data_IF_938113634913
#
_entry.id   IF_938113634913
#
_cell.length_a   1.000
_cell.length_b   1.000
_cell.length_c   1.000
_cell.angle_alpha   90.00
_cell.angle_beta   90.00
_cell.angle_gamma   90.00
#
_symmetry.space_group_name_H-M   'P 1'
#
loop_
_entity.id
_entity.type
_entity.pdbx_description
1 polymer ?
#
# COMPACT_ATOMS: atom_id res chain seq x y z
N UNK A 1 21.89 -2.51 13.72
CA UNK A 1 21.91 -1.23 14.21
C UNK A 1 20.79 -0.36 13.68
N UNK A 2 20.67 0.63 14.83
CA UNK A 2 19.31 1.41 14.07
C UNK A 2 20.16 2.83 14.50
N UNK A 3 19.78 3.20 13.29
CA UNK A 3 20.57 4.59 12.65
C UNK A 3 19.42 6.52 13.75
N UNK A 4 20.03 7.16 13.71
CA UNK A 4 19.18 8.18 14.03
C UNK A 4 19.14 8.77 12.27
N UNK A 5 17.56 8.96 11.77
CA UNK A 5 17.99 9.51 10.15
C UNK A 5 17.42 10.77 10.34
N UNK A 6 17.77 11.64 9.90
CA UNK A 6 17.59 13.51 9.92
C UNK A 6 16.08 13.10 8.44
N UNK A 7 14.94 13.52 8.88
CA UNK A 7 13.73 13.53 7.92
C UNK A 7 13.76 13.76 6.46
N UNK A 8 14.91 15.22 6.49
CA UNK A 8 14.95 15.68 5.48
C UNK A 8 15.64 14.54 4.12
N UNK A 9 16.43 13.50 4.59
CA UNK A 9 16.71 12.39 3.96
C UNK A 9 15.92 11.82 3.78
N UNK A 10 14.87 11.78 3.96
CA UNK A 10 13.74 11.15 3.51
C UNK A 10 12.70 12.10 2.50
N UNK A 11 12.63 11.02 1.33
CA UNK A 11 12.61 12.01 -0.24
C UNK A 11 11.53 11.32 -0.52
N UNK A 12 10.59 11.83 -1.93
CA UNK A 12 9.34 10.24 -2.62
C UNK A 12 8.29 10.61 -1.30
N UNK A 13 7.76 11.10 -0.05
CA UNK A 13 7.09 10.55 0.87
C UNK A 13 5.60 10.31 -0.10
N UNK A 14 5.12 8.84 -0.07
CA UNK A 14 3.77 8.35 -0.41
C UNK A 14 3.04 8.05 0.58
N UNK A 15 2.36 8.43 1.35
CA UNK A 15 0.84 7.50 2.28
C UNK A 15 0.92 6.53 0.85
N UNK A 16 0.97 5.40 1.65
CA UNK A 16 0.55 4.16 1.28
C UNK A 16 -1.10 3.29 1.99
N UNK A 17 -1.08 3.77 3.19
CA UNK A 17 -2.12 3.13 4.02
C UNK A 17 -2.76 3.99 5.42
N UNK A 18 -3.53 4.04 6.00
CA UNK A 18 -3.82 4.75 6.86
C UNK A 18 -4.90 3.66 7.57
N UNK A 19 -4.83 3.58 8.95
CA UNK A 19 -5.75 2.49 9.78
C UNK A 19 -5.25 3.16 11.59
N UNK A 20 -6.60 3.10 12.07
CA UNK A 20 -6.95 3.71 13.02
C UNK A 20 -5.68 3.58 14.29
N UNK A 21 -4.53 2.79 13.79
CA UNK A 21 -3.54 2.83 14.82
C UNK A 21 -2.11 3.55 14.52
N UNK A 22 -2.11 3.16 13.00
CA UNK A 22 -0.89 3.71 12.52
C UNK A 22 -1.20 4.41 11.15
N UNK A 23 -0.31 4.88 10.55
CA UNK A 23 -0.36 5.51 8.43
C UNK A 23 1.14 4.87 8.43
N UNK A 24 1.00 4.10 7.28
CA UNK A 24 2.11 3.65 6.69
C UNK A 24 2.79 4.83 5.39
N UNK A 25 3.95 4.73 4.86
CA UNK A 25 4.52 5.73 4.09
C UNK A 25 5.69 5.03 3.16
N UNK A 26 5.62 5.20 2.27
CA UNK A 26 6.90 4.79 1.47
C UNK A 26 7.97 5.85 1.28
N UNK A 27 8.86 5.69 0.78
CA UNK A 27 10.10 7.10 1.02
C UNK A 27 11.38 6.48 0.16
N UNK A 28 12.09 6.91 -0.29
CA UNK A 28 13.46 6.66 -0.45
C UNK A 28 13.92 7.41 0.44
N UNK A 29 15.53 6.90 0.99
CA UNK A 29 16.49 7.02 1.71
C UNK A 29 17.55 7.53 0.75
N UNK A 30 18.05 8.32 1.08
CA UNK A 30 18.98 8.87 0.31
C UNK A 30 20.05 9.07 0.78
N UNK A 31 20.65 8.10 1.77
CA UNK A 31 21.92 8.03 2.73
C UNK A 31 21.93 6.35 2.54
N UNK A 32 20.87 5.47 2.33
CA UNK A 32 20.73 4.47 2.24
C UNK A 32 21.71 3.39 3.74
N UNK A 33 21.23 2.24 3.18
CA UNK A 33 21.73 1.66 4.75
C UNK A 33 22.98 1.50 4.92
N UNK A 34 23.07 1.24 6.01
CA UNK A 34 24.52 1.07 6.71
C UNK A 34 25.33 -0.54 6.78
N UNK A 35 25.96 -1.41 5.36
CA UNK A 35 26.35 -2.29 5.68
C UNK A 35 27.86 -2.73 6.34
N UNK A 36 27.89 -4.01 6.74
CA UNK A 36 29.08 -4.36 6.65
C UNK A 36 29.88 -5.14 5.98
N UNK A 37 31.00 -5.06 5.18
CA UNK A 37 31.41 -6.52 4.15
C UNK A 37 33.06 -6.32 4.38
N UNK A 38 33.02 -7.49 4.71
CA UNK A 38 34.56 -8.52 5.00
C UNK A 38 34.44 -9.90 5.11
N UNK A 39 35.57 -10.43 4.91
CA UNK A 39 35.90 -11.72 5.20
C UNK A 39 36.33 -11.92 6.50
N UNK A 40 36.68 -13.26 6.85
CA UNK A 40 37.13 -13.72 8.05
C UNK A 40 38.61 -12.75 8.67
N UNK A 41 39.19 -11.64 8.18
CA UNK A 41 40.29 -11.22 8.57
C UNK A 41 40.12 -10.09 8.31
N UNK A 42 39.64 -9.10 7.46
CA UNK A 42 38.96 -7.66 7.45
C UNK A 42 37.65 -7.35 7.48
N UNK A 43 37.10 -6.31 8.08
CA UNK A 43 35.69 -6.09 8.19
C UNK A 43 35.37 -4.34 7.74
N UNK A 44 35.33 -3.97 6.47
CA UNK A 44 34.62 -2.77 6.42
C UNK A 44 33.37 -2.12 6.44
N UNK A 45 32.87 -0.64 7.01
CA UNK A 45 31.70 -0.56 7.17
C UNK A 45 31.87 0.26 5.54
N UNK A 46 30.20 0.20 5.00
CA UNK A 46 30.24 1.24 4.30
C UNK A 46 28.34 1.28 3.68
N UNK A 47 27.71 1.93 2.78
CA UNK A 47 26.33 1.84 2.95
C UNK A 47 26.34 1.57 1.46
N UNK A 48 25.05 0.70 1.38
CA UNK A 48 24.18 0.77 0.21
C UNK A 48 23.87 1.73 0.03
N UNK A 49 23.77 2.73 -1.32
CA UNK A 49 23.32 4.06 -1.70
C UNK A 49 21.59 3.64 -1.61
N UNK A 50 21.17 5.40 -2.33
CA UNK A 50 19.76 5.49 -2.06
C UNK A 50 19.06 4.27 -2.35
N UNK A 51 18.15 4.03 -0.97
CA UNK A 51 17.23 2.73 -1.34
C UNK A 51 15.93 3.54 -0.88
N UNK A 52 14.88 2.21 -1.28
CA UNK A 52 13.32 2.22 -1.16
C UNK A 52 13.43 1.89 0.62
N UNK A 53 12.42 2.89 1.26
CA UNK A 53 12.00 2.17 2.65
C UNK A 53 10.04 2.47 3.20
N UNK A 54 10.01 2.02 3.53
CA UNK A 54 9.00 1.56 4.57
C UNK A 54 9.02 3.04 5.71
N UNK A 55 8.03 3.82 6.12
CA UNK A 55 7.96 4.35 7.42
C UNK A 55 6.43 3.81 8.04
N UNK A 56 6.94 3.69 9.69
CA UNK A 56 5.23 3.43 10.10
C UNK A 56 6.09 4.65 11.46
N UNK A 57 4.54 5.21 11.11
CA UNK A 57 3.90 7.16 12.28
C UNK A 57 2.87 5.98 13.05
N UNK A 58 3.26 5.94 14.46
CA UNK A 58 2.07 5.48 15.55
C UNK A 58 1.32 6.70 15.83
N UNK A 59 -0.20 6.36 15.82
CA UNK A 59 -0.74 7.41 16.41
C UNK A 59 -0.38 7.78 18.10
N UNK A 60 -0.45 8.93 18.31
CA UNK A 60 0.15 9.68 19.47
C UNK A 60 1.71 9.30 19.81
N UNK A 61 2.93 8.75 18.94
CA UNK A 61 4.04 8.94 18.56
C UNK A 61 5.05 10.14 18.90
N UNK A 62 4.09 10.87 18.97
CA UNK A 62 4.69 12.42 20.07
C UNK A 62 5.14 12.29 21.49
N UNK A 63 4.68 11.42 21.58
CA UNK A 63 5.39 10.86 23.23
C UNK A 63 6.50 9.48 23.16
N UNK A 64 7.44 10.48 23.81
CA UNK A 64 8.47 9.59 23.67
C UNK A 64 8.46 8.36 24.40
N UNK A 65 7.87 8.44 25.57
CA UNK A 65 7.79 7.11 26.29
C UNK A 65 7.03 5.76 25.38
N UNK A 66 5.55 6.57 24.82
CA UNK A 66 5.08 5.42 24.30
C UNK A 66 5.50 4.76 22.94
N UNK A 67 6.24 5.98 22.11
CA UNK A 67 7.11 5.49 21.13
C UNK A 67 8.56 4.68 21.13
N UNK A 68 9.35 4.66 22.06
CA UNK A 68 10.01 3.95 22.79
C UNK A 68 8.90 2.32 23.24
N UNK A 69 8.22 2.17 23.94
CA UNK A 69 7.61 1.26 24.56
C UNK A 69 7.45 0.18 23.07
N UNK A 70 6.57 0.79 22.09
CA UNK A 70 6.00 0.41 21.01
C UNK A 70 7.13 0.04 19.50
N UNK A 71 8.23 0.70 19.77
CA UNK A 71 9.76 0.85 19.04
C UNK A 71 10.62 -1.00 19.72
N UNK A 72 9.91 -1.54 20.81
CA UNK A 72 10.68 -2.04 21.74
C UNK A 72 9.79 -3.44 21.37
N UNK A 73 8.74 -3.15 21.62
CA UNK A 73 7.81 -4.49 21.38
C UNK A 73 8.25 -4.59 19.80
N UNK A 74 7.99 -3.78 18.97
CA UNK A 74 8.44 -4.30 17.45
C UNK A 74 9.51 -5.03 16.93
N UNK A 75 10.28 -4.76 17.54
CA UNK A 75 12.02 -4.96 17.75
C UNK A 75 11.78 -6.66 18.07
N UNK A 76 10.96 -6.90 19.13
CA UNK A 76 11.03 -8.70 20.32
C UNK A 76 10.50 -9.11 19.36
N UNK A 77 9.88 -9.20 18.34
CA UNK A 77 9.27 -9.54 17.16
C UNK A 77 9.96 -10.05 15.95
N UNK A 78 10.29 -11.73 16.26
CA UNK A 78 10.61 -12.73 15.11
C UNK A 78 11.11 -11.96 13.55
N UNK A 79 11.78 -11.97 12.78
CA UNK A 79 11.94 -11.18 11.47
C UNK A 79 11.74 -9.77 11.42
N UNK A 80 11.26 -8.78 12.20
CA UNK A 80 11.57 -7.52 12.08
C UNK A 80 12.51 -6.71 12.00
N UNK A 81 13.10 -6.24 10.99
CA UNK A 81 13.99 -5.06 10.66
C UNK A 81 13.58 -3.48 10.61
N UNK A 82 14.64 -3.00 11.41
CA UNK A 82 14.42 -1.93 11.50
C UNK A 82 16.04 -1.04 11.10
N UNK A 83 15.67 -0.02 10.45
CA UNK A 83 16.92 0.50 9.81
C UNK A 83 17.25 2.02 10.54
N UNK A 84 16.02 2.80 10.99
CA UNK A 84 16.08 3.88 11.88
C UNK A 84 14.69 3.97 12.33
N UNK A 85 15.49 5.39 12.82
CA UNK A 85 14.48 6.26 13.68
C UNK A 85 14.47 7.75 13.26
N UNK A 86 13.19 8.46 12.65
CA UNK A 86 13.11 9.52 12.43
C UNK A 86 11.87 10.41 13.18
N UNK A 87 12.49 11.81 13.08
CA UNK A 87 11.13 12.72 13.76
C UNK A 87 10.81 13.36 12.57
N UNK A 88 9.71 13.65 12.30
CA UNK A 88 8.98 14.92 11.83
C UNK A 88 9.22 15.85 12.67
N UNK A 89 9.52 17.15 12.12
CA UNK A 89 10.01 18.30 13.12
C UNK A 89 8.30 19.26 12.88
N UNK A 90 7.49 19.05 11.90
CA UNK A 90 6.80 19.37 11.78
C UNK A 90 5.06 19.00 12.55
N UNK A 91 5.02 17.75 12.46
CA UNK A 91 4.15 16.70 13.25
C UNK A 91 4.44 17.04 14.42
N UNK A 92 5.82 16.73 15.22
CA UNK A 92 6.53 16.38 16.02
C UNK A 92 6.36 14.78 16.02
N UNK A 93 5.93 14.07 15.53
CA UNK A 93 5.94 12.73 15.61
C UNK A 93 6.74 11.78 15.41
N UNK A 94 7.39 10.67 16.62
CA UNK A 94 8.73 10.10 15.71
C UNK A 94 8.26 9.26 14.65
N UNK A 95 9.35 8.37 14.26
CA UNK A 95 8.94 7.42 12.72
C UNK A 95 9.95 6.07 12.71
N UNK A 96 9.08 4.80 12.78
CA UNK A 96 10.03 3.70 12.80
C UNK A 96 10.40 3.88 10.99
N UNK A 97 11.99 3.55 10.69
CA UNK A 97 11.99 3.69 9.38
C UNK A 97 12.49 1.61 9.30
N UNK A 98 11.93 1.18 7.90
CA UNK A 98 11.82 -0.18 8.24
C UNK A 98 11.95 -0.68 6.36
N UNK A 99 12.71 -1.81 6.33
CA UNK A 99 12.69 -2.17 4.76
C UNK A 99 11.55 -2.05 3.95
N UNK A 100 11.90 -2.19 2.46
CA UNK A 100 10.37 -1.67 1.87
C UNK A 100 10.07 -3.11 1.80
N UNK A 101 8.72 -3.45 1.73
CA UNK A 101 8.01 -4.57 2.17
C UNK A 101 8.16 -5.44 0.53
N UNK A 102 8.34 -4.78 -0.39
CA UNK A 102 8.27 -5.29 -1.70
C UNK A 102 9.60 -4.94 -2.39
N UNK A 103 10.93 -4.79 -1.62
CA UNK A 103 11.73 -4.40 -2.17
C UNK A 103 12.68 -5.63 -3.12
N UNK A 104 12.29 -6.59 -3.14
CA UNK A 104 12.74 -8.15 -3.77
C UNK A 104 12.06 -8.27 -4.56
N UNK A 105 10.78 -7.87 -4.86
CA UNK A 105 9.69 -7.96 -6.00
C UNK A 105 9.93 -6.60 -6.91
N UNK A 106 10.98 -5.78 -6.83
CA UNK A 106 11.14 -4.37 -7.86
C UNK A 106 11.42 -4.65 -8.61
N UNK A 107 11.37 -4.52 -10.13
CA UNK A 107 11.71 -4.97 -11.39
C UNK A 107 11.77 -3.83 -12.23
N UNK A 108 13.43 -3.41 -12.62
CA UNK A 108 13.19 -2.54 -13.20
C UNK A 108 12.78 -2.44 -14.58
N UNK A 109 12.91 -3.06 -14.85
CA UNK A 109 12.07 -3.16 -16.49
C UNK A 109 10.21 -3.15 -16.47
N UNK A 110 9.75 -2.72 -15.58
CA UNK A 110 8.55 -2.86 -15.78
C UNK A 110 8.24 -1.50 -15.22
N UNK A 111 8.87 -0.68 -15.58
CA UNK A 111 9.17 1.20 -15.45
C UNK A 111 8.80 1.64 -13.81
N UNK A 112 9.12 2.43 -13.57
CA UNK A 112 9.16 3.04 -12.54
C UNK A 112 7.35 3.45 -12.11
N UNK A 113 7.31 3.91 -10.70
CA UNK A 113 5.58 4.37 -9.84
C UNK A 113 5.53 5.63 -10.38
N UNK A 114 4.77 6.17 -10.90
CA UNK A 114 4.90 7.45 -10.97
C UNK A 114 4.72 8.53 -9.16
N UNK A 115 4.17 8.38 -8.62
CA UNK A 115 4.00 8.65 -7.33
C UNK A 115 5.42 8.32 -6.39
N UNK A 116 5.77 7.28 -6.01
CA UNK A 116 7.08 6.58 -5.40
C UNK A 116 8.09 6.95 -5.90
N UNK A 117 8.00 6.79 -6.84
CA UNK A 117 9.56 6.90 -7.71
C UNK A 117 10.16 5.60 -8.06
N UNK A 118 10.11 4.27 -7.57
CA UNK A 118 10.59 2.71 -7.14
C UNK A 118 9.61 2.19 -8.68
N UNK A 119 10.80 1.37 -8.88
CA UNK A 119 10.75 0.41 -9.68
C UNK A 119 8.69 -0.33 -9.45
N UNK A 120 8.53 -0.86 -10.40
CA UNK A 120 7.17 -1.24 -10.34
C UNK A 120 7.58 -2.56 -10.21
N UNK A 121 6.17 -3.76 -9.76
CA UNK A 121 6.23 -4.89 -8.81
C UNK A 121 6.19 -5.70 -10.00
N UNK A 122 4.99 -5.43 -10.94
CA UNK A 122 4.95 -6.18 -12.36
C UNK A 122 4.40 -4.67 -13.72
N UNK A 123 4.14 -5.48 -14.22
CA UNK A 123 4.31 -4.25 -15.12
C UNK A 123 3.09 -2.95 -15.49
N UNK A 124 3.20 -2.01 -15.20
CA UNK A 124 2.49 -0.88 -15.38
C UNK A 124 2.03 -0.71 -13.38
N UNK A 125 2.46 -1.37 -12.75
CA UNK A 125 1.81 -2.12 -11.42
C UNK A 125 3.04 -1.76 -9.66
N UNK A 126 2.72 -1.15 -9.20
CA UNK A 126 3.51 -0.64 -8.06
C UNK A 126 2.17 -0.80 -6.84
N UNK A 127 3.05 -2.36 -6.07
CA UNK A 127 1.96 -3.48 -5.06
C UNK A 127 2.01 -2.30 -3.38
N UNK A 128 2.80 -1.37 -3.61
CA UNK A 128 3.00 -0.31 -2.69
C UNK A 128 1.83 0.87 -2.97
N UNK A 129 1.78 1.15 -4.25
CA UNK A 129 1.04 2.38 -4.24
C UNK A 129 -0.83 2.22 -4.51
N UNK A 130 -0.62 1.39 -5.91
CA UNK A 130 -1.76 1.05 -6.57
C UNK A 130 -2.92 0.32 -6.00
N UNK A 131 -2.52 -0.73 -5.30
CA UNK A 131 -3.89 -0.94 -4.51
C UNK A 131 -4.52 0.14 -3.56
N UNK A 132 -3.53 0.94 -2.39
CA UNK A 132 -4.04 1.74 -1.76
C UNK A 132 -5.26 3.53 -2.82
N UNK A 133 -4.88 3.11 -3.94
CA UNK A 133 -5.11 4.21 -5.15
C UNK A 133 -7.02 3.49 -4.89
N UNK A 134 -6.79 2.50 -5.80
CA UNK A 134 -7.99 2.04 -6.21
C UNK A 134 -9.16 1.32 -4.60
N UNK A 135 -8.37 1.75 -3.83
CA UNK A 135 -9.70 2.22 -2.60
C UNK A 135 -9.86 3.53 -2.25
N UNK A 136 -9.37 4.19 -2.77
CA UNK A 136 -9.65 6.03 -2.06
C UNK A 136 -10.45 6.00 -2.62
N UNK A 137 -10.84 5.99 -4.39
CA UNK A 137 -11.69 7.01 -5.13
C UNK A 137 -13.57 6.43 -5.23
N UNK A 138 -14.27 5.97 -4.25
CA UNK A 138 -15.23 5.05 -4.51
C UNK A 138 -16.07 4.63 -3.08
N UNK A 139 -17.24 4.75 -2.67
CA UNK A 139 -17.42 3.98 -2.16
C UNK A 139 -19.04 3.65 -2.39
N UNK A 140 -19.99 2.25 -1.93
CA UNK A 140 -20.86 1.77 -2.12
C UNK A 140 -22.35 2.36 -1.53
N UNK A 141 -21.96 2.61 -0.23
CA UNK A 141 -22.42 3.39 0.58
C UNK A 141 -23.01 2.22 1.61
N UNK A 142 -22.43 1.01 1.53
CA UNK A 142 -22.54 -0.20 2.70
C UNK A 142 -20.87 -0.70 2.99
N UNK A 143 -20.62 -0.16 3.97
CA UNK A 143 -19.17 -0.36 5.02
C UNK A 143 -18.69 -1.88 4.69
N UNK A 144 -19.79 -2.77 4.53
CA UNK A 144 -19.30 -4.20 4.74
C UNK A 144 -18.92 -4.67 3.05
N UNK A 145 -19.46 -3.85 2.34
CA UNK A 145 -19.38 -4.11 0.95
C UNK A 145 -17.45 -3.64 -0.01
N UNK A 146 -17.40 -2.43 0.97
CA UNK A 146 -16.34 -1.63 0.43
C UNK A 146 -15.13 -1.89 1.19
N UNK A 147 -15.06 -2.47 2.69
CA UNK A 147 -14.05 -2.74 3.23
C UNK A 147 -14.04 -4.69 2.64
N UNK A 148 -15.11 -5.22 2.13
CA UNK A 148 -14.37 -6.63 1.38
C UNK A 148 -13.86 -6.04 -0.19
N UNK A 149 -14.15 -5.15 -0.54
CA UNK A 149 -13.45 -4.82 -2.17
C UNK A 149 -12.10 -4.21 -1.51
N UNK A 150 -12.16 -3.73 -1.30
CA UNK A 150 -10.79 -2.85 -0.36
C UNK A 150 -10.25 -3.85 0.25
N UNK A 151 -9.80 -4.70 1.54
CA UNK A 151 -9.32 -6.37 1.22
C UNK A 151 -8.75 -6.57 -0.24
N UNK A 152 -10.11 -7.03 -1.15
CA UNK A 152 -9.15 -7.91 -2.62
C UNK A 152 -8.49 -6.69 -3.18
N UNK A 153 -8.57 -5.55 -3.75
CA UNK A 153 -8.06 -4.41 -3.86
C UNK A 153 -6.51 -4.31 -3.96
N UNK A 154 -6.23 -4.31 -2.33
CA UNK A 154 -5.19 -4.69 -1.33
C UNK A 154 -4.44 -6.01 -1.48
N UNK A 155 -4.68 -7.17 -1.84
CA UNK A 155 -4.25 -8.12 -2.27
C UNK A 155 -3.72 -7.90 -3.86
N UNK A 156 -4.17 -7.62 -4.65
CA UNK A 156 -3.96 -7.56 -5.98
C UNK A 156 -2.73 -7.02 -6.42
N UNK A 157 -1.56 -8.17 -7.05
CA UNK A 157 -0.75 -8.09 -7.38
C UNK A 157 0.09 -7.72 -8.31
N UNK A 158 -1.37 -7.24 -9.56
CA UNK A 158 -0.60 -6.70 -11.10
C UNK A 158 -2.33 -5.96 -11.61
N UNK A 159 -1.85 -5.35 -12.36
CA UNK A 159 -3.62 -4.36 -12.62
C UNK A 159 -4.30 -5.41 -13.29
N UNK A 160 -3.92 -6.34 -13.51
CA UNK A 160 -4.71 -7.14 -14.40
C UNK A 160 -6.05 -8.49 -13.54
N UNK A 161 -5.43 -7.94 -12.14
CA UNK A 161 -5.96 -8.55 -10.99
C UNK A 161 -6.55 -7.57 -10.13
N UNK A 162 -6.60 -6.58 -10.38
CA UNK A 162 -7.53 -5.26 -9.42
C UNK A 162 -8.82 -5.36 -9.95
N UNK A 163 -10.05 -5.82 -8.46
CA UNK A 163 -11.07 -5.44 -8.94
C UNK A 163 -11.05 -3.84 -9.48
N UNK A 164 -11.61 -3.36 -10.53
CA UNK A 164 -12.23 -2.10 -10.51
C UNK A 164 -13.48 -2.24 -9.73
N UNK A 165 -14.01 -0.98 -9.77
CA UNK A 165 -15.25 -0.54 -9.22
C UNK A 165 -16.05 0.27 -10.33
N UNK A 166 -16.84 0.46 -10.96
CA UNK A 166 -17.72 0.78 -11.75
C UNK A 166 -18.66 1.19 -11.05
N UNK A 167 -18.45 2.64 -11.00
CA UNK A 167 -19.82 3.55 -10.50
C UNK A 167 -20.84 3.29 -11.85
N UNK A 168 -22.53 3.59 -11.00
CA UNK A 168 -23.52 2.96 -12.45
C UNK A 168 -23.92 4.02 -13.17
N UNK A 169 -23.67 5.38 -13.01
CA UNK A 169 -23.08 6.54 -13.93
C UNK A 169 -22.36 6.47 -14.83
N UNK A 170 -21.40 5.35 -14.80
CA UNK A 170 -20.25 5.39 -16.00
C UNK A 170 -20.78 4.06 -17.38
N UNK A 171 -22.30 3.21 -16.44
CA UNK A 171 -22.80 2.30 -17.08
C UNK A 171 -23.90 3.15 -18.54
N UNK A 172 -23.59 2.63 -19.83
CA UNK A 172 -24.24 3.49 -20.86
C UNK A 172 -24.25 2.36 -21.40
N UNK A 173 -25.38 2.54 -22.25
CA UNK A 173 -26.51 1.24 -23.56
C UNK A 173 -26.90 0.45 -22.73
N UNK A 174 -27.59 0.60 -22.01
CA UNK A 174 -28.62 -0.30 -21.06
C UNK A 174 -29.36 -0.65 -21.16
N UNK A 175 -29.58 -2.18 -21.93
CA UNK A 175 -30.65 -2.96 -22.39
C UNK A 175 -31.09 -3.62 -21.61
N UNK A 176 -32.42 -3.70 -21.39
CA UNK A 176 -33.27 -5.33 -20.22
C UNK A 176 -32.87 -6.31 -21.48
N UNK A 177 -32.72 -7.54 -20.86
CA UNK A 177 -32.30 -9.14 -21.69
C UNK A 177 -34.14 -9.50 -21.00
N UNK A 178 -34.69 -9.71 -22.39
CA UNK A 178 -36.30 -9.80 -21.83
C UNK A 178 -35.72 -11.86 -22.36
N UNK A 179 -35.72 -12.72 -21.12
CA UNK A 179 -35.46 -13.74 -21.30
C UNK A 179 -37.66 -14.58 -21.83
N UNK A 180 -37.03 -14.61 -23.15
CA UNK A 180 -38.47 -15.25 -23.93
C UNK A 180 -39.22 -16.37 -23.30
N UNK A 181 -39.43 -16.82 -21.89
CA UNK A 181 -40.09 -17.48 -20.73
C UNK A 181 -41.72 -18.02 -22.03
N UNK A 182 -42.00 -18.43 -22.23
CA UNK A 182 -43.54 -19.67 -22.65
C UNK A 182 -44.04 -19.90 -20.84
N UNK A 183 -44.82 -18.78 -20.55
CA UNK A 183 -45.51 -18.59 -19.44
C UNK A 183 -46.16 -19.92 -19.16
N UNK A 184 -45.54 -20.86 -18.32
CA UNK A 184 -46.86 -21.49 -17.39
C UNK A 184 -47.20 -20.72 -16.68
N UNK A 185 -48.42 -20.33 -16.17
CA UNK A 185 -49.33 -19.41 -14.88
C UNK A 185 -48.47 -19.98 -13.59
N UNK A 186 -48.26 -19.19 -12.49
CA UNK A 186 -48.09 -19.38 -11.00
C UNK A 186 -46.99 -19.64 -10.61
N UNK A 187 -45.96 -18.75 -10.62
CA UNK A 187 -45.57 -17.59 -9.65
C UNK A 187 -45.30 -16.63 -9.66
N UNK A 188 -45.64 -15.68 -8.86
CA UNK A 188 -45.16 -14.10 -8.96
C UNK A 188 -43.86 -14.21 -8.08
N UNK A 189 -42.66 -14.81 -8.82
CA UNK A 189 -41.31 -14.26 -8.30
C UNK A 189 -40.94 -13.51 -8.55
N UNK A 190 -40.25 -12.67 -8.40
CA UNK A 190 -39.93 -10.99 -8.18
C UNK A 190 -38.98 -11.50 -9.38
N UNK A 191 -39.58 -10.60 -10.77
CA UNK A 191 -39.13 -10.75 -11.86
C UNK A 191 -37.49 -10.07 -11.27
N UNK A 192 -36.48 -10.68 -11.29
CA UNK A 192 -35.74 -10.31 -11.81
C UNK A 192 -35.09 -10.00 -13.21
N UNK A 193 -34.76 -8.50 -14.06
CA UNK A 193 -34.65 -8.40 -14.56
C UNK A 193 -32.86 -8.12 -14.93
N UNK A 194 -32.37 -9.05 -15.83
CA UNK A 194 -31.00 -8.93 -15.74
C UNK A 194 -30.79 -7.73 -17.21
N UNK A 195 -29.93 -6.88 -16.86
CA UNK A 195 -29.61 -5.78 -18.06
C UNK A 195 -28.28 -6.28 -18.59
N UNK A 196 -28.10 -5.77 -20.28
CA UNK A 196 -26.90 -5.62 -20.23
C UNK A 196 -26.13 -3.99 -20.63
N UNK A 197 -24.93 -3.63 -20.04
CA UNK A 197 -24.73 -2.29 -20.11
C UNK A 197 -23.01 -2.68 -20.67
N UNK A 198 -22.68 -1.66 -21.38
CA UNK A 198 -21.20 -0.89 -21.29
C UNK A 198 -20.61 0.12 -20.35
N UNK A 199 -19.61 0.28 -20.22
CA UNK A 199 -19.04 1.73 -19.29
C UNK A 199 -18.24 2.56 -20.25
N UNK A 200 -17.94 3.49 -20.04
CA UNK A 200 -16.80 4.86 -20.18
C UNK A 200 -15.50 4.79 -19.51
#
# INVERSE_FOLDING_TARGET
MIEWIPFNRLINLQKVREEESEMRFIATWIDGIRIIKGDLVEYTRSRIGSCGVNLKILHGSQESDFFIEKLTDYMELEGNIVYGVAKDMVTSQYIIVVPDEFSSKRISSNGKCIYCKHNNTSPAWCQSCDPWKATQEWTSGNKEIDNSISEFQIKATEYEKVIEWIPYDRLINMQEIKESNQETEEIKEESNSIFMATWL
#
